data_IF_163717777387
#
_entry.id   IF_163717777387
#
_cell.length_a   1.000
_cell.length_b   1.000
_cell.length_c   1.000
_cell.angle_alpha   90.00
_cell.angle_beta   90.00
_cell.angle_gamma   90.00
#
_symmetry.space_group_name_H-M   'P 1'
#
loop_
_entity.id
_entity.type
_entity.pdbx_description
1 polymer ?
#
# COMPACT_ATOMS: atom_id res chain seq x y z
N UNK A 1 -5.21 1.01 14.37
CA UNK A 1 -6.20 0.22 13.52
C UNK A 1 -7.51 -0.19 13.98
N UNK A 2 -7.18 -0.92 15.33
CA UNK A 2 -8.44 -1.11 16.43
C UNK A 2 -9.49 0.08 16.33
N UNK A 3 -9.35 1.13 16.58
CA UNK A 3 -10.34 2.27 16.72
C UNK A 3 -10.89 2.00 15.11
N UNK A 4 -10.40 2.04 14.11
CA UNK A 4 -11.24 1.57 12.39
C UNK A 4 -12.17 0.73 12.89
N UNK A 5 -11.82 -0.53 13.52
CA UNK A 5 -12.75 -1.89 13.51
C UNK A 5 -13.33 -1.55 14.31
N UNK A 6 -13.37 -0.73 15.48
CA UNK A 6 -14.37 -0.13 16.37
C UNK A 6 -15.62 0.62 16.01
N UNK A 7 -14.93 1.35 15.24
CA UNK A 7 -15.80 2.92 14.28
C UNK A 7 -16.82 1.81 13.11
N UNK A 8 -16.77 0.76 13.23
CA UNK A 8 -17.54 -0.37 11.83
C UNK A 8 -16.94 -0.41 10.75
N UNK A 9 -15.51 0.12 10.19
CA UNK A 9 -14.74 -0.13 9.04
C UNK A 9 -14.44 -1.41 8.69
N UNK A 10 -15.13 -2.00 7.67
CA UNK A 10 -14.91 -3.44 6.98
C UNK A 10 -13.65 -3.97 5.95
N UNK A 11 -13.20 -2.31 5.28
CA UNK A 11 -12.20 -2.61 4.47
C UNK A 11 -11.30 -1.83 3.97
N UNK A 12 -9.85 -2.14 4.16
CA UNK A 12 -8.97 -0.94 3.69
C UNK A 12 -8.14 -1.09 3.00
N UNK A 13 -8.25 -0.07 1.84
CA UNK A 13 -7.36 0.26 0.44
C UNK A 13 -6.20 0.70 0.96
N UNK A 14 -4.50 0.18 0.68
CA UNK A 14 -3.36 1.14 1.46
C UNK A 14 -2.88 1.06 0.66
N UNK A 15 -2.53 2.56 -0.44
CA UNK A 15 -1.47 2.93 -1.56
C UNK A 15 -0.23 2.67 -1.39
N UNK A 16 0.08 1.26 -1.94
CA UNK A 16 1.71 1.00 -1.40
C UNK A 16 2.74 2.28 -2.53
N UNK A 17 2.30 1.76 -3.62
CA UNK A 17 2.68 2.68 -5.03
C UNK A 17 4.53 2.43 -5.02
N UNK A 18 5.12 1.26 -4.69
CA UNK A 18 6.87 0.89 -4.50
C UNK A 18 7.11 -0.40 -4.08
N UNK A 19 7.85 -1.05 -4.14
CA UNK A 19 8.36 -2.31 -3.86
C UNK A 19 9.52 -2.01 -2.82
N UNK A 20 10.52 -1.12 -2.23
CA UNK A 20 11.19 -0.80 -1.58
C UNK A 20 10.98 0.82 -1.19
N UNK A 21 11.88 0.93 0.08
CA UNK A 21 12.11 2.27 0.70
C UNK A 21 12.39 3.57 -0.54
N UNK A 22 12.98 3.36 -1.12
CA UNK A 22 13.79 4.73 -1.71
C UNK A 22 12.67 4.39 -3.10
N UNK A 23 12.22 3.73 -3.66
CA UNK A 23 11.49 4.03 -4.86
C UNK A 23 9.94 4.57 -4.29
N UNK A 24 9.80 4.49 -2.37
CA UNK A 24 8.37 4.96 -2.62
C UNK A 24 8.76 6.61 -2.14
N UNK A 25 10.42 6.52 -1.73
CA UNK A 25 10.46 7.83 -1.04
C UNK A 25 10.63 8.99 -2.63
N UNK A 26 10.67 8.74 -3.73
CA UNK A 26 11.24 8.77 -4.66
C UNK A 26 9.73 9.49 -5.11
N UNK A 27 8.69 8.67 -5.27
CA UNK A 27 6.98 8.35 -5.60
C UNK A 27 6.52 9.22 -4.91
N UNK A 28 6.04 9.20 -3.63
CA UNK A 28 4.71 9.40 -2.75
C UNK A 28 5.82 10.42 -1.96
N UNK A 29 6.80 11.14 -2.00
CA UNK A 29 7.55 12.17 -1.25
C UNK A 29 7.14 12.37 0.01
N UNK A 30 6.82 11.21 1.34
CA UNK A 30 6.46 11.22 2.10
C UNK A 30 7.39 12.32 3.29
N UNK A 31 6.48 13.26 4.10
CA UNK A 31 7.22 13.83 5.06
C UNK A 31 8.11 13.48 6.20
N UNK A 32 7.55 11.70 6.15
CA UNK A 32 8.31 11.27 7.63
C UNK A 32 9.35 10.11 6.69
N UNK A 33 10.50 9.81 7.76
CA UNK A 33 11.54 9.29 7.03
C UNK A 33 11.42 7.51 7.28
N UNK A 34 10.30 7.08 7.75
CA UNK A 34 9.97 5.45 8.04
C UNK A 34 8.57 5.66 7.49
N UNK A 35 8.24 6.47 6.37
CA UNK A 35 6.61 6.09 6.03
C UNK A 35 6.23 5.09 4.85
N UNK A 36 7.79 4.41 4.70
CA UNK A 36 7.57 3.38 3.66
C UNK A 36 7.25 1.57 5.02
N UNK A 37 8.13 1.82 5.95
CA UNK A 37 8.09 0.83 6.86
C UNK A 37 6.70 0.96 7.89
N UNK A 38 6.56 2.21 7.89
CA UNK A 38 4.89 2.63 9.18
C UNK A 38 3.86 1.94 8.05
N UNK A 39 4.00 2.12 6.58
CA UNK A 39 2.61 1.66 6.25
C UNK A 39 2.26 0.35 6.26
N UNK A 40 4.05 -0.46 6.04
CA UNK A 40 4.00 -1.68 5.97
C UNK A 40 3.34 -2.65 7.11
N UNK A 41 3.27 -1.86 8.32
CA UNK A 41 3.46 -2.29 9.59
C UNK A 41 1.61 -2.18 9.57
N UNK A 42 1.11 -0.94 8.99
CA UNK A 42 0.00 -1.02 9.32
C UNK A 42 -0.91 -1.64 8.00
N UNK A 43 -0.43 -2.00 7.48
CA UNK A 43 -0.86 -3.04 6.43
C UNK A 43 -1.39 -4.63 7.63
N UNK A 44 -0.03 -4.76 8.05
CA UNK A 44 0.00 -5.80 8.49
C UNK A 44 -0.63 -5.94 10.18
N UNK A 45 -0.93 -4.68 10.72
CA UNK A 45 -1.70 -4.25 11.72
C UNK A 45 -3.43 -4.53 11.14
N UNK A 46 -3.70 -3.60 10.13
CA UNK A 46 -4.47 -4.47 9.72
C UNK A 46 -5.65 -5.52 9.25
N UNK A 47 -5.09 -6.36 8.67
CA UNK A 47 -4.43 -7.64 8.80
C UNK A 47 -4.84 -8.24 9.78
N UNK A 48 -4.32 -7.88 11.10
CA UNK A 48 -4.36 -9.07 12.22
C UNK A 48 -5.80 -8.51 12.97
N UNK A 49 -6.10 -7.16 13.33
CA UNK A 49 -7.50 -6.43 13.67
C UNK A 49 -8.61 -7.04 12.89
N UNK A 50 -8.49 -8.25 11.53
CA UNK A 50 -9.80 -8.97 10.81
C UNK A 50 -10.36 -7.52 10.15
N UNK A 51 -9.54 -7.06 9.45
CA UNK A 51 -10.07 -5.93 7.89
C UNK A 51 -10.00 -6.44 6.75
N UNK A 52 -10.82 -6.44 6.33
CA UNK A 52 -10.13 -7.09 4.55
C UNK A 52 -9.80 -5.24 3.81
N UNK A 53 -8.02 -6.26 4.09
CA UNK A 53 -7.00 -5.05 3.83
C UNK A 53 -6.32 -5.23 2.15
N UNK A 54 -6.41 -4.49 1.35
CA UNK A 54 -5.66 -4.33 0.13
C UNK A 54 -4.68 -3.48 -0.32
N UNK A 55 -3.50 -3.97 -0.70
CA UNK A 55 -2.47 -3.22 -1.28
C UNK A 55 -2.60 -2.65 -2.72
N UNK A 56 -2.39 -1.49 -2.89
CA UNK A 56 -2.78 -1.08 -4.31
C UNK A 56 -1.22 -0.42 -4.58
N UNK A 57 -1.09 -0.51 -6.08
CA UNK A 57 0.15 0.65 -6.76
C UNK A 57 -0.25 0.69 -8.25
N UNK A 58 0.23 2.26 -8.57
CA UNK A 58 0.11 2.94 -9.44
C UNK A 58 0.93 1.63 -10.72
N UNK A 59 0.43 1.78 -12.25
CA UNK A 59 1.37 1.58 -13.33
C UNK A 59 2.16 2.23 -13.89
N UNK A 60 3.35 2.53 -13.11
CA UNK A 60 4.50 3.31 -13.87
C UNK A 60 5.94 2.65 -13.95
N UNK A 61 6.68 3.42 -14.52
CA UNK A 61 7.83 2.79 -14.92
C UNK A 61 8.69 2.53 -13.71
N UNK A 62 9.15 3.50 -12.42
CA UNK A 62 9.50 3.47 -11.35
C UNK A 62 9.03 2.31 -10.73
N UNK A 63 7.79 1.56 -10.82
CA UNK A 63 7.47 0.60 -9.97
C UNK A 63 7.58 -0.52 -10.37
N UNK A 64 8.04 -1.53 -9.75
CA UNK A 64 8.03 -3.32 -10.36
C UNK A 64 7.21 -3.65 -9.48
N UNK A 65 5.90 -3.41 -10.63
CA UNK A 65 4.83 -4.05 -10.15
C UNK A 65 4.64 -5.58 -9.33
N UNK A 66 5.70 -6.72 -10.00
CA UNK A 66 5.83 -8.12 -9.75
C UNK A 66 6.29 -8.08 -7.84
N UNK A 67 7.13 -7.81 -7.96
CA UNK A 67 7.94 -7.09 -6.60
C UNK A 67 7.03 -6.17 -5.56
N UNK A 68 5.94 -5.92 -5.86
CA UNK A 68 4.62 -5.20 -4.79
C UNK A 68 3.63 -6.29 -5.04
N UNK A 69 3.60 -6.98 -5.97
CA UNK A 69 2.60 -7.98 -5.87
C UNK A 69 3.37 -9.16 -5.13
N UNK A 70 4.40 -9.78 -5.36
CA UNK A 70 5.25 -11.26 -4.44
C UNK A 70 4.93 -10.25 -2.78
N UNK A 71 5.28 -9.45 -2.45
CA UNK A 71 5.64 -8.32 -1.55
C UNK A 71 3.99 -8.84 -0.45
N UNK A 72 2.62 -8.50 -0.95
CA UNK A 72 1.41 -8.44 -0.82
C UNK A 72 0.97 -10.06 -0.87
N UNK A 73 1.94 -10.74 -1.34
CA UNK A 73 1.48 -12.15 -1.13
C UNK A 73 2.41 -12.53 0.48
N UNK A 74 3.44 -12.57 0.24
CA UNK A 74 4.02 -12.55 1.39
C UNK A 74 3.44 -12.14 2.80
N UNK A 75 2.83 -10.88 2.66
CA UNK A 75 1.96 -10.31 3.67
C UNK A 75 0.94 -11.03 3.74
N UNK A 76 0.22 -11.61 2.70
CA UNK A 76 -1.29 -12.76 2.26
C UNK A 76 -2.00 -11.76 2.27
N UNK A 77 -2.51 -10.90 1.74
CA UNK A 77 -3.30 -9.49 1.37
C UNK A 77 -3.54 -9.29 0.13
N UNK A 78 -4.95 -8.84 -0.20
CA UNK A 78 -5.20 -8.38 -1.71
C UNK A 78 -4.09 -7.61 -2.18
N UNK A 79 -3.83 -7.46 -3.97
CA UNK A 79 -3.34 -6.75 -4.49
C UNK A 79 -4.12 -6.34 -5.46
N UNK A 80 -4.17 -4.84 -5.95
CA UNK A 80 -4.64 -4.37 -7.26
C UNK A 80 -4.06 -3.52 -7.84
N UNK A 81 -3.55 -3.12 -8.88
CA UNK A 81 -3.02 -2.62 -9.97
C UNK A 81 -3.87 -1.55 -10.31
N UNK A 82 -3.57 -0.05 -10.37
CA UNK A 82 -4.40 0.94 -11.03
C UNK A 82 -3.30 1.31 -12.30
N UNK A 83 -4.22 1.73 -13.17
CA UNK A 83 -3.92 2.45 -14.12
C UNK A 83 -3.36 4.34 -13.85
N UNK A 84 -2.18 4.21 -14.67
CA UNK A 84 -1.51 5.36 -14.66
C UNK A 84 -2.67 6.56 -15.34
N UNK A 85 -3.43 7.80 -15.09
CA UNK A 85 -4.01 8.53 -15.60
C UNK A 85 -3.39 9.75 -16.20
N UNK A 86 -3.06 10.15 -17.19
CA UNK A 86 -2.43 11.02 -17.33
C UNK A 86 -3.05 12.31 -17.25
N UNK A 87 -2.94 13.26 -16.67
CA UNK A 87 -3.96 14.84 -17.06
C UNK A 87 -3.17 15.47 -18.44
N UNK A 88 -4.26 15.15 -18.99
CA UNK A 88 -4.25 16.23 -20.23
C UNK A 88 -5.36 17.10 -19.67
N UNK A 89 -4.50 18.38 -19.48
CA UNK A 89 -5.31 19.70 -19.80
C UNK A 89 -5.14 20.15 -20.45
#
# INVERSE_FOLDING_TARGET
>A
VRELKEAGVDKVSVSLNAHDKETYNQICKPVFEDAYENVLEFIKNAKEEGLETEATAVRIPEVDLAKVKELAERIGIKFAVREYIPCFW
#
